data_IF_710370920712
#
_entry.id   IF_710370920712
#
_cell.length_a   1.000
_cell.length_b   1.000
_cell.length_c   1.000
_cell.angle_alpha   90.00
_cell.angle_beta   90.00
_cell.angle_gamma   90.00
#
_symmetry.space_group_name_H-M   'P 1'
#
loop_
_entity.id
_entity.type
_entity.pdbx_description
1 polymer ?
#
# COMPACT_ATOMS: atom_id res chain seq x y z
N UNK A 1 -34.88 -38.90 15.33
CA UNK A 1 -34.42 -37.54 14.43
C UNK A 1 -34.49 -36.50 15.65
N UNK A 2 -33.49 -36.24 16.08
CA UNK A 2 -33.58 -35.31 17.54
C UNK A 2 -33.63 -33.90 17.41
N UNK A 3 -34.28 -33.19 18.01
CA UNK A 3 -34.96 -31.43 18.18
C UNK A 3 -34.05 -30.76 18.40
N UNK A 4 -32.70 -30.77 18.99
CA UNK A 4 -31.62 -30.08 18.92
C UNK A 4 -30.88 -29.06 17.73
N UNK A 5 -31.43 -30.48 16.80
CA UNK A 5 -30.54 -29.98 15.52
C UNK A 5 -31.16 -28.87 14.64
N UNK A 6 -32.73 -28.37 14.43
CA UNK A 6 -33.26 -27.41 13.76
C UNK A 6 -33.01 -26.11 14.41
N UNK A 7 -32.54 -26.08 15.58
CA UNK A 7 -32.74 -24.82 16.44
C UNK A 7 -31.72 -24.00 16.70
N UNK A 8 -30.21 -24.71 16.24
CA UNK A 8 -29.12 -24.09 16.15
C UNK A 8 -28.94 -23.42 14.58
N UNK A 9 -29.65 -24.03 13.51
CA UNK A 9 -29.95 -23.52 12.36
C UNK A 9 -30.60 -22.33 11.95
N UNK A 10 -31.57 -22.08 13.60
CA UNK A 10 -32.31 -20.91 13.21
C UNK A 10 -31.74 -19.57 13.79
N UNK A 11 -30.63 -19.72 14.97
CA UNK A 11 -30.10 -18.45 15.72
C UNK A 11 -29.17 -18.31 15.27
N UNK A 12 -28.38 -18.86 13.91
CA UNK A 12 -28.16 -18.44 12.62
C UNK A 12 -28.19 -17.32 11.88
N UNK A 13 -29.16 -16.76 11.43
CA UNK A 13 -30.27 -16.23 10.98
C UNK A 13 -30.46 -14.46 11.71
N UNK A 14 -30.32 -14.95 13.23
CA UNK A 14 -30.27 -13.33 13.95
C UNK A 14 -28.62 -12.42 13.29
N UNK A 15 -29.30 -11.11 12.49
CA UNK A 15 -28.19 -10.61 12.08
C UNK A 15 -27.08 -10.05 12.91
N UNK A 16 -27.52 -9.62 13.94
CA UNK A 16 -26.60 -9.76 15.40
C UNK A 16 -25.53 -10.80 15.58
N UNK A 17 -25.80 -12.09 15.69
CA UNK A 17 -25.32 -13.37 16.08
C UNK A 17 -24.48 -14.41 14.68
N UNK A 18 -24.87 -13.82 13.43
CA UNK A 18 -24.32 -13.83 12.85
C UNK A 18 -22.58 -13.12 12.71
N UNK A 19 -22.60 -11.72 12.84
CA UNK A 19 -21.28 -11.23 12.96
C UNK A 19 -20.60 -11.65 14.08
N UNK A 20 -20.86 -12.59 14.67
CA UNK A 20 -19.85 -12.67 15.91
C UNK A 20 -19.04 -14.35 15.71
N UNK A 21 -19.76 -15.01 14.68
CA UNK A 21 -19.51 -16.33 14.25
C UNK A 21 -18.63 -16.11 12.45
N UNK A 22 -18.30 -14.74 11.97
CA UNK A 22 -18.36 -14.75 10.59
C UNK A 22 -16.39 -14.59 10.44
N UNK A 23 -16.07 -15.68 11.02
CA UNK A 23 -14.66 -15.90 10.82
C UNK A 23 -14.27 -15.54 9.53
N UNK A 24 -13.66 -14.23 9.01
CA UNK A 24 -12.83 -13.49 7.88
C UNK A 24 -12.67 -15.30 6.73
N UNK A 25 -13.03 -15.30 5.70
CA UNK A 25 -12.96 -16.38 5.01
C UNK A 25 -11.85 -15.64 4.21
N UNK A 26 -10.28 -15.44 4.61
CA UNK A 26 -9.23 -15.24 3.85
C UNK A 26 -9.16 -16.44 2.63
N UNK A 27 -9.46 -16.34 1.60
CA UNK A 27 -8.90 -16.75 0.32
C UNK A 27 -7.42 -16.54 0.25
N UNK A 28 -7.27 -16.38 1.05
CA UNK A 28 -5.39 -15.54 0.75
C UNK A 28 -4.83 -16.60 1.27
N UNK A 29 -4.01 -17.45 -0.55
CA UNK A 29 -3.33 -18.90 -0.63
C UNK A 29 -2.13 -17.87 0.40
N UNK A 30 -1.54 -18.46 1.25
CA UNK A 30 -0.32 -17.37 2.01
C UNK A 30 0.61 -18.51 1.62
N UNK A 31 0.97 -17.64 0.63
CA UNK A 31 2.44 -18.81 0.26
C UNK A 31 3.53 -18.04 1.34
N UNK A 32 3.69 -19.39 2.40
CA UNK A 32 5.08 -19.36 2.94
C UNK A 32 6.54 -19.51 2.08
N UNK A 33 6.76 -18.22 2.17
CA UNK A 33 8.38 -18.45 1.39
C UNK A 33 8.58 -16.50 0.97
N UNK A 34 9.34 -16.34 2.07
CA UNK A 34 10.24 -14.95 1.88
C UNK A 34 10.18 -14.88 3.59
N UNK A 35 11.28 -15.46 3.74
CA UNK A 35 11.84 -14.97 5.38
C UNK A 35 11.71 -14.05 5.82
N UNK A 36 10.52 -13.03 6.97
CA UNK A 36 10.44 -12.34 7.41
C UNK A 36 11.50 -11.29 7.29
N UNK A 37 11.33 -10.61 6.40
CA UNK A 37 12.22 -9.34 5.85
C UNK A 37 11.10 -8.43 7.22
N UNK A 38 12.54 -7.93 8.07
CA UNK A 38 12.02 -6.32 8.28
C UNK A 38 12.24 -5.48 7.60
N UNK A 39 10.98 -4.64 7.36
CA UNK A 39 10.44 -3.52 6.25
C UNK A 39 10.86 -2.56 7.15
N UNK A 40 12.22 -2.09 6.60
CA UNK A 40 12.76 -0.88 7.30
C UNK A 40 13.03 0.46 6.16
N UNK A 41 12.90 1.81 6.42
CA UNK A 41 12.90 2.79 5.88
C UNK A 41 13.97 3.67 6.24
N UNK A 42 14.68 4.55 5.64
CA UNK A 42 15.22 5.81 6.02
C UNK A 42 14.64 6.15 7.73
N UNK A 43 15.65 7.00 8.13
CA UNK A 43 15.51 8.41 9.22
C UNK A 43 14.57 9.64 8.80
N UNK A 44 15.01 9.56 7.56
CA UNK A 44 14.31 10.77 6.93
C UNK A 44 13.14 10.48 6.46
N UNK A 45 12.54 9.26 6.15
CA UNK A 45 11.31 8.46 5.92
C UNK A 45 10.27 9.02 7.35
N UNK A 46 10.77 8.71 8.15
CA UNK A 46 10.09 8.57 9.83
C UNK A 46 10.25 10.26 10.17
N UNK A 47 11.23 10.80 9.99
CA UNK A 47 11.00 12.53 10.13
C UNK A 47 9.90 13.18 9.25
N UNK A 48 9.67 12.61 7.89
CA UNK A 48 8.76 13.08 6.89
C UNK A 48 7.51 12.70 7.45
N UNK A 49 7.09 11.65 7.82
CA UNK A 49 6.20 11.06 8.72
C UNK A 49 5.69 11.59 9.93
N UNK A 50 6.70 11.84 10.86
CA UNK A 50 6.57 12.84 11.62
C UNK A 50 5.72 14.36 11.47
N UNK A 51 5.90 14.85 10.44
CA UNK A 51 5.91 16.11 10.05
C UNK A 51 4.24 15.85 9.38
N UNK A 52 3.89 14.78 8.46
CA UNK A 52 2.99 15.27 7.73
C UNK A 52 1.95 14.18 8.98
N UNK A 53 2.14 13.38 10.03
CA UNK A 53 1.09 13.32 10.75
C UNK A 53 0.49 14.74 12.24
N UNK A 54 1.37 15.91 11.75
CA UNK A 54 1.05 16.69 12.14
C UNK A 54 0.01 17.61 11.25
N UNK A 55 0.90 17.85 10.07
CA UNK A 55 0.15 18.47 8.75
C UNK A 55 -1.62 17.66 8.54
N UNK A 56 -1.59 16.62 8.69
CA UNK A 56 -2.45 15.62 8.62
C UNK A 56 -4.17 16.21 9.60
N UNK A 57 -3.65 16.78 11.11
CA UNK A 57 -4.40 16.87 12.00
C UNK A 57 -5.43 17.81 11.31
N UNK A 58 -4.77 18.99 10.63
CA UNK A 58 -5.24 20.02 9.91
C UNK A 58 -6.09 19.64 9.01
N UNK A 59 -5.78 18.91 8.11
CA UNK A 59 -6.95 18.49 7.05
C UNK A 59 -7.78 17.74 7.62
N UNK A 60 -7.80 16.44 8.37
CA UNK A 60 -9.22 16.21 9.07
C UNK A 60 -8.81 16.04 10.44
N UNK A 61 -10.65 16.30 10.78
CA UNK A 61 -11.18 16.57 11.48
C UNK A 61 -11.32 15.22 13.25
N UNK A 62 -11.09 13.77 12.11
CA UNK A 62 -11.39 12.39 12.12
C UNK A 62 -10.46 11.60 11.40
N UNK A 63 -10.00 10.80 11.17
CA UNK A 63 -9.53 9.34 10.72
C UNK A 63 -9.86 8.29 11.14
N UNK A 64 -10.63 7.45 10.86
CA UNK A 64 -10.95 5.83 11.38
C UNK A 64 -10.37 5.66 9.99
N UNK A 65 -9.71 3.93 10.62
CA UNK A 65 -8.90 3.14 10.27
C UNK A 65 -9.21 1.98 10.71
N UNK A 66 -9.95 0.99 9.87
CA UNK A 66 -10.93 -0.34 10.01
C UNK A 66 -9.96 -1.41 9.34
N UNK A 67 -9.64 -2.83 9.92
CA UNK A 67 -9.06 -3.86 9.34
C UNK A 67 -7.61 -3.75 9.04
N UNK A 68 -7.02 -2.93 10.10
CA UNK A 68 -5.43 -3.07 9.86
C UNK A 68 -4.94 -4.09 10.30
N UNK A 69 -5.72 -4.88 11.40
CA UNK A 69 -5.54 -6.26 11.60
C UNK A 69 -5.19 -7.23 10.40
N UNK A 70 -5.85 -7.27 9.17
CA UNK A 70 -5.58 -8.06 8.17
C UNK A 70 -4.49 -7.59 7.24
N UNK A 71 -3.28 -6.58 7.91
CA UNK A 71 -2.30 -6.46 7.23
C UNK A 71 -1.04 -6.86 8.18
N UNK A 72 -0.49 -8.35 7.52
CA UNK A 72 0.49 -9.03 8.02
C UNK A 72 1.60 -8.49 8.77
N UNK A 73 1.92 -9.23 9.92
CA UNK A 73 3.17 -8.32 10.88
C UNK A 73 4.42 -8.46 9.68
N UNK A 74 4.67 -9.31 8.94
CA UNK A 74 6.06 -9.89 8.28
C UNK A 74 5.27 -9.99 6.79
N UNK A 75 6.67 -10.28 6.11
CA UNK A 75 6.85 -10.06 4.48
C UNK A 75 5.96 -9.56 3.78
N UNK A 76 6.17 -9.06 2.37
CA UNK A 76 5.81 -7.38 1.65
C UNK A 76 4.43 -7.60 1.44
N UNK A 77 3.48 -6.43 1.49
CA UNK A 77 2.27 -6.57 0.76
C UNK A 77 2.06 -6.02 -0.27
N UNK A 78 1.07 -5.70 -1.76
CA UNK A 78 0.60 -4.80 -2.10
C UNK A 78 -0.77 -4.44 -1.29
N UNK A 79 -1.05 -2.89 -1.26
CA UNK A 79 -2.06 -2.60 -0.71
C UNK A 79 -2.64 -1.75 -2.50
N UNK A 80 -3.87 -2.46 -2.60
CA UNK A 80 -4.55 -1.68 -3.45
C UNK A 80 -6.04 -0.78 -3.49
N UNK A 81 -5.78 0.06 -3.41
CA UNK A 81 -7.22 1.01 -3.24
C UNK A 81 -7.73 1.95 -4.35
N UNK A 82 -8.54 3.09 -4.24
CA UNK A 82 -9.16 4.24 -4.72
C UNK A 82 -8.20 5.15 -4.95
N UNK A 83 -8.02 5.86 -5.59
CA UNK A 83 -7.12 7.15 -5.62
C UNK A 83 -7.68 8.36 -5.34
N UNK A 84 -8.83 8.80 -5.06
CA UNK A 84 -9.45 9.92 -5.15
C UNK A 84 -8.73 11.18 -5.01
N UNK A 85 -7.63 11.47 -4.19
CA UNK A 85 -7.24 12.63 -3.47
C UNK A 85 -5.96 12.10 -3.89
N UNK A 86 -4.86 11.38 -4.76
CA UNK A 86 -3.78 11.93 -4.98
C UNK A 86 -2.58 12.16 -3.80
N UNK A 87 -1.66 12.98 -4.10
CA UNK A 87 -1.01 13.02 -2.89
C UNK A 87 -1.34 12.89 -1.21
N UNK A 88 -2.30 13.44 -1.05
CA UNK A 88 -3.04 13.17 0.18
C UNK A 88 -3.18 12.11 0.74
N UNK A 89 -4.01 11.09 -0.38
CA UNK A 89 -4.24 9.75 0.09
C UNK A 89 -2.84 9.04 0.46
N UNK A 90 -1.49 9.14 -0.19
CA UNK A 90 -0.05 8.69 0.07
C UNK A 90 0.19 9.04 1.44
N UNK A 91 0.05 10.13 1.86
CA UNK A 91 0.21 10.95 3.50
C UNK A 91 -0.76 10.09 4.13
N UNK A 92 -2.27 9.96 4.17
CA UNK A 92 -2.74 9.44 4.97
C UNK A 92 -2.83 7.67 5.00
N UNK A 93 -1.80 7.56 4.20
CA UNK A 93 -1.62 5.71 3.89
C UNK A 93 -0.29 5.28 5.31
N UNK A 94 0.77 6.53 4.90
CA UNK A 94 1.85 6.09 5.88
C UNK A 94 1.59 6.90 7.27
N UNK A 95 0.09 7.55 7.57
CA UNK A 95 0.25 8.00 8.84
C UNK A 95 -0.65 6.45 9.73
N UNK A 96 -1.39 5.46 8.88
CA UNK A 96 -2.16 4.91 9.48
C UNK A 96 -1.44 3.65 9.64
N UNK A 97 -0.85 3.37 8.57
CA UNK A 97 -0.12 1.69 8.23
C UNK A 97 1.29 2.15 8.92
N UNK A 98 1.78 1.07 10.18
CA UNK A 98 1.92 1.02 10.71
C UNK A 98 3.79 0.77 10.41
N UNK A 99 3.68 -0.40 9.07
CA UNK A 99 4.94 -0.21 8.61
C UNK A 99 5.61 1.02 7.23
N UNK A 100 6.53 1.45 6.39
CA UNK A 100 7.08 1.98 6.18
C UNK A 100 6.05 1.17 4.36
N UNK A 101 5.54 2.72 3.39
CA UNK A 101 4.69 2.80 2.01
C UNK A 101 5.31 3.14 1.58
N UNK A 102 5.75 1.88 0.17
CA UNK A 102 6.09 2.88 -0.68
C UNK A 102 4.65 2.72 -2.06
N UNK A 103 4.83 3.81 -3.00
CA UNK A 103 3.63 4.19 -3.31
C UNK A 103 4.07 4.65 -5.35
N UNK A 104 3.23 4.09 -5.67
CA UNK A 104 3.12 4.38 -7.19
C UNK A 104 3.31 6.00 -7.44
N UNK A 105 4.17 6.59 -8.26
CA UNK A 105 3.91 7.94 -8.36
C UNK A 105 4.39 8.20 -9.88
N UNK A 106 4.19 9.07 -10.34
CA UNK A 106 4.41 10.01 -11.52
C UNK A 106 5.86 9.90 -11.86
N UNK A 107 6.12 9.35 -13.25
CA UNK A 107 7.79 9.38 -13.86
C UNK A 107 8.45 10.85 -13.49
N UNK A 108 7.42 11.51 -14.35
CA UNK A 108 7.54 12.96 -14.26
C UNK A 108 8.33 13.94 -13.22
N UNK A 109 7.37 13.72 -12.02
CA UNK A 109 7.61 14.28 -10.88
C UNK A 109 8.97 13.22 -9.88
N UNK A 110 9.18 11.85 -9.61
CA UNK A 110 10.06 11.60 -9.47
C UNK A 110 11.24 11.53 -10.32
N UNK A 111 11.59 12.04 -11.77
CA UNK A 111 12.45 12.63 -12.37
C UNK A 111 13.29 13.99 -12.29
N UNK A 112 12.59 14.82 -11.53
CA UNK A 112 12.99 15.97 -11.02
C UNK A 112 14.31 16.27 -10.35
N UNK A 113 15.21 16.71 -11.20
CA UNK A 113 16.75 16.90 -10.49
C UNK A 113 17.01 16.83 -9.06
N UNK A 114 16.36 17.40 -8.72
CA UNK A 114 16.44 18.15 -7.09
C UNK A 114 15.90 17.13 -5.71
N UNK A 115 14.57 17.09 -6.39
CA UNK A 115 13.30 16.56 -5.62
C UNK A 115 13.13 14.46 -5.99
N UNK A 116 13.55 14.64 -6.94
CA UNK A 116 13.42 13.08 -7.46
C UNK A 116 14.02 11.96 -6.69
N UNK A 117 15.71 12.42 -6.38
CA UNK A 117 16.36 11.59 -5.13
C UNK A 117 15.55 11.38 -3.78
N UNK A 118 14.89 12.62 -3.63
CA UNK A 118 14.38 12.21 -2.03
C UNK A 118 13.15 11.64 -2.11
N UNK A 119 12.16 11.94 -3.30
CA UNK A 119 10.85 10.91 -3.38
C UNK A 119 11.52 9.68 -3.89
N UNK A 120 12.16 9.30 -4.62
CA UNK A 120 12.67 8.08 -4.50
C UNK A 120 13.68 7.15 -3.21
N UNK A 121 14.32 8.23 -2.49
CA UNK A 121 15.34 7.26 -1.83
C UNK A 121 14.94 7.12 -0.33
N UNK A 122 13.81 8.32 -0.02
CA UNK A 122 13.06 8.78 1.44
C UNK A 122 11.83 8.98 1.64
N UNK A 123 11.15 8.83 0.16
CA UNK A 123 9.71 9.11 0.20
C UNK A 123 9.34 7.87 -0.61
N UNK A 124 9.80 6.45 -0.96
CA UNK A 124 9.60 5.40 -1.45
C UNK A 124 8.85 5.41 -2.87
N UNK A 125 8.87 6.67 -3.14
CA UNK A 125 8.24 6.79 -4.54
C UNK A 125 8.28 5.69 -5.87
N UNK A 126 7.75 4.59 -5.94
CA UNK A 126 8.02 3.93 -7.36
C UNK A 126 7.51 4.83 -8.86
N UNK A 127 8.87 5.33 -9.23
CA UNK A 127 8.30 5.69 -10.91
C UNK A 127 7.28 4.83 -11.94
N UNK A 128 5.84 5.25 -11.72
CA UNK A 128 5.19 4.52 -12.90
C UNK A 128 5.32 5.35 -13.85
N UNK A 129 5.62 5.11 -15.76
CA UNK A 129 5.56 5.57 -16.98
C UNK A 129 4.16 5.23 -17.27
N UNK A 130 3.09 6.12 -17.17
CA UNK A 130 1.85 6.15 -17.81
C UNK A 130 1.66 6.39 -19.31
N UNK A 131 0.86 5.79 -20.03
CA UNK A 131 0.52 5.93 -21.05
C UNK A 131 0.45 7.34 -21.60
N UNK A 132 -0.68 8.14 -20.44
CA UNK A 132 -1.17 9.78 -20.90
C UNK A 132 -0.20 10.57 -20.67
N UNK A 133 0.89 10.53 -19.71
CA UNK A 133 1.76 11.40 -19.87
C UNK A 133 2.94 11.19 -20.92
N UNK A 134 3.29 10.02 -21.02
CA UNK A 134 4.32 9.84 -22.18
C UNK A 134 3.09 10.05 -23.96
N UNK A 135 2.19 10.35 -23.91
CA UNK A 135 1.08 10.73 -25.40
C UNK A 135 1.71 12.04 -25.64
N UNK A 136 1.67 13.12 -24.80
CA UNK A 136 2.52 14.71 -24.36
C UNK A 136 4.37 14.61 -25.15
N UNK A 137 4.70 13.82 -25.17
CA UNK A 137 6.03 13.66 -25.37
C UNK A 137 6.62 12.90 -26.80
N UNK A 138 7.69 12.99 -27.31
CA UNK A 138 7.66 12.48 -28.74
C UNK A 138 8.50 11.04 -28.24
N UNK A 139 8.02 10.39 -27.52
CA UNK A 139 9.50 9.72 -27.29
C UNK A 139 8.86 8.24 -28.10
N UNK A 140 9.58 6.93 -28.27
CA UNK A 140 10.17 6.42 -28.84
C UNK A 140 8.97 5.02 -28.28
N UNK A 141 8.12 4.09 -28.99
CA UNK A 141 7.31 2.64 -28.33
C UNK A 141 8.49 2.30 -27.95
N UNK A 142 10.06 2.04 -28.23
CA UNK A 142 10.53 1.25 -27.46
C UNK A 142 11.20 1.77 -26.10
N UNK A 143 11.21 3.09 -26.04
CA UNK A 143 11.43 3.80 -24.86
C UNK A 143 10.66 3.42 -23.67
N UNK A 144 8.94 3.80 -24.16
CA UNK A 144 8.40 3.23 -23.55
C UNK A 144 8.12 2.06 -23.05
N UNK A 145 8.23 0.96 -23.23
CA UNK A 145 8.25 0.03 -22.93
C UNK A 145 9.39 -0.52 -22.09
N UNK A 146 10.82 0.17 -22.26
CA UNK A 146 11.90 -0.08 -21.26
C UNK A 146 11.10 1.01 -20.00
N UNK A 147 10.84 2.19 -20.47
CA UNK A 147 10.49 2.46 -19.32
C UNK A 147 9.33 2.07 -18.16
N UNK A 148 8.59 1.41 -18.83
CA UNK A 148 7.74 0.18 -17.85
C UNK A 148 8.13 -0.84 -17.34
N UNK A 149 9.07 -1.27 -17.80
CA UNK A 149 9.84 -2.29 -17.57
C UNK A 149 10.19 -1.87 -16.22
N UNK A 150 10.76 -0.93 -16.39
CA UNK A 150 12.20 -0.56 -15.30
C UNK A 150 10.85 -0.17 -14.08
N UNK A 151 10.05 0.05 -14.48
CA UNK A 151 9.18 0.38 -13.37
C UNK A 151 8.52 -0.55 -12.61
N UNK A 152 8.35 -1.86 -13.52
CA UNK A 152 7.34 -2.76 -12.71
C UNK A 152 8.86 -3.51 -11.74
N UNK A 153 10.34 -3.87 -12.91
CA UNK A 153 11.48 -4.20 -11.77
C UNK A 153 11.56 -3.98 -10.54
N UNK A 154 11.55 -2.33 -10.40
CA UNK A 154 11.79 -1.65 -9.43
C UNK A 154 10.71 -1.68 -8.56
N UNK A 155 9.33 -1.96 -8.59
CA UNK A 155 8.79 -1.91 -7.76
C UNK A 155 8.86 -3.95 -7.26
N UNK A 156 8.84 -4.83 -7.80
CA UNK A 156 9.19 -6.13 -7.90
C UNK A 156 10.55 -6.03 -6.79
N UNK A 157 11.61 -5.33 -6.84
CA UNK A 157 12.92 -5.22 -6.24
C UNK A 157 12.27 -4.92 -5.15
N UNK A 158 11.72 -3.47 -4.68
CA UNK A 158 11.23 -3.45 -3.16
C UNK A 158 10.24 -4.58 -2.52
N UNK A 159 9.42 -5.09 -3.30
CA UNK A 159 8.85 -6.24 -2.96
C UNK A 159 9.42 -6.93 -2.67
N UNK A 160 10.46 -8.09 -3.20
CA UNK A 160 11.40 -8.79 -2.69
C UNK A 160 12.22 -8.66 -1.71
N UNK A 161 12.80 -7.54 -1.89
CA UNK A 161 14.20 -7.18 -0.53
C UNK A 161 13.41 -6.25 0.82
N UNK A 162 12.38 -6.22 0.60
CA UNK A 162 11.63 -5.48 1.37
C UNK A 162 12.90 -4.73 2.77
N UNK A 163 13.50 -4.32 2.44
CA UNK A 163 14.36 -2.93 2.84
C UNK A 163 13.95 -1.88 1.42
N UNK A 164 13.81 -0.70 2.35
CA UNK A 164 13.21 0.70 1.34
C UNK A 164 14.14 1.44 1.21
N UNK A 165 15.35 1.32 1.29
CA UNK A 165 16.60 2.23 1.28
C UNK A 165 17.77 1.19 0.79
N UNK A 166 18.43 1.77 0.29
CA UNK A 166 19.90 1.56 -0.11
C UNK A 166 20.96 1.26 1.24
#
# INVERSE_FOLDING_TARGET
MSRKSRTLKQVARIPVIGKLFEKARSNARVYRGIHSLRRTASPLYYLIRAFFKTVIRTQHSEIQAIGLENIPADGPVILVGNHPNSFLDYFNLINIIRHPVATAAKDVITNWFIIGPLLRNHMLMVPIARKQDQSLTDISEDDRREAKEKSVRESVELLCRGRLYN
#
